data_IF_180911730982
#
_entry.id   IF_180911730982
#
_cell.length_a   1.000
_cell.length_b   1.000
_cell.length_c   1.000
_cell.angle_alpha   90.00
_cell.angle_beta   90.00
_cell.angle_gamma   90.00
#
_symmetry.space_group_name_H-M   'P 1'
#
loop_
_entity.id
_entity.type
_entity.pdbx_description
1 polymer ?
#
# COMPACT_ATOMS: atom_id res chain seq x y z
N UNK A 1 1.63 16.26 20.97
CA UNK A 1 2.26 17.56 20.04
C UNK A 1 1.28 19.12 21.03
N UNK A 2 2.00 20.32 21.17
CA UNK A 2 1.37 21.29 22.14
C UNK A 2 1.29 22.32 20.95
N UNK A 3 1.82 22.10 20.00
CA UNK A 3 1.80 23.21 18.92
C UNK A 3 1.36 22.72 17.80
N UNK A 4 0.69 23.25 16.53
CA UNK A 4 0.44 22.73 15.03
C UNK A 4 2.08 23.20 14.21
N UNK A 5 2.07 23.23 13.50
CA UNK A 5 2.90 23.42 11.99
C UNK A 5 3.47 22.54 11.72
N UNK A 6 4.97 22.47 11.24
CA UNK A 6 5.53 21.85 9.93
C UNK A 6 6.54 21.42 10.76
N UNK A 7 7.22 20.28 10.66
CA UNK A 7 8.67 19.68 11.40
C UNK A 7 9.47 19.76 10.01
N UNK A 8 10.61 20.24 9.93
CA UNK A 8 11.47 19.70 8.07
C UNK A 8 12.41 19.31 9.34
N UNK A 9 12.83 17.93 8.35
CA UNK A 9 13.58 16.85 8.52
C UNK A 9 14.77 17.29 7.62
N UNK A 10 15.69 17.34 8.04
CA UNK A 10 16.94 17.71 7.47
C UNK A 10 17.85 16.15 6.81
N UNK A 11 17.10 15.06 7.60
CA UNK A 11 17.89 13.19 7.19
C UNK A 11 16.32 12.76 7.95
N UNK A 12 16.75 11.42 7.33
CA UNK A 12 15.94 10.15 7.92
C UNK A 12 15.97 10.35 9.25
N UNK A 13 14.31 10.47 9.41
CA UNK A 13 14.22 10.05 10.79
C UNK A 13 14.29 8.39 11.38
N UNK A 14 15.11 7.69 11.94
CA UNK A 14 15.26 6.38 12.36
C UNK A 14 14.29 6.52 13.73
N UNK A 15 13.28 6.05 13.76
CA UNK A 15 12.33 5.29 15.37
C UNK A 15 13.09 3.67 15.52
N UNK A 16 14.09 3.49 16.44
CA UNK A 16 14.41 1.85 17.12
C UNK A 16 13.88 1.99 18.33
N UNK A 17 13.16 2.67 19.07
CA UNK A 17 12.81 2.64 20.15
C UNK A 17 11.10 2.20 20.19
N UNK A 18 11.12 0.88 20.75
CA UNK A 18 9.31 0.53 20.54
C UNK A 18 8.42 1.09 21.39
N UNK A 19 7.13 0.89 21.43
CA UNK A 19 6.24 1.32 22.39
C UNK A 19 5.90 2.61 22.54
N UNK A 20 5.95 3.06 21.26
CA UNK A 20 6.17 4.50 20.59
C UNK A 20 4.47 4.99 20.13
N UNK A 21 3.82 6.19 20.78
CA UNK A 21 2.84 6.87 20.02
C UNK A 21 3.24 7.65 19.31
N UNK A 22 2.79 8.34 18.57
CA UNK A 22 3.10 9.54 17.97
C UNK A 22 1.44 9.89 17.47
N UNK A 23 0.85 11.20 18.18
CA UNK A 23 -0.56 11.10 18.18
C UNK A 23 -0.55 12.37 17.98
N UNK A 24 -0.80 12.98 16.59
CA UNK A 24 -1.03 14.29 15.50
C UNK A 24 -2.58 14.58 16.01
N UNK A 25 -3.50 14.36 16.56
CA UNK A 25 -4.90 14.50 17.10
C UNK A 25 -4.61 15.61 17.93
N UNK A 26 -3.14 15.80 18.87
CA UNK A 26 -3.18 16.43 19.71
C UNK A 26 -2.86 18.28 19.45
N UNK A 27 -2.13 17.78 18.04
CA UNK A 27 -1.81 19.32 17.47
C UNK A 27 -2.54 20.23 17.81
N UNK A 28 -2.86 21.82 18.12
CA UNK A 28 -3.72 22.42 17.71
C UNK A 28 -3.67 22.79 16.15
N UNK A 29 -4.73 23.66 15.60
CA UNK A 29 -4.86 24.12 14.29
C UNK A 29 -4.52 23.35 12.96
N UNK A 30 -4.17 23.27 12.19
CA UNK A 30 -3.98 22.74 10.86
C UNK A 30 -3.14 21.12 11.18
N UNK A 31 -2.80 20.88 12.21
CA UNK A 31 -1.98 19.51 13.13
C UNK A 31 -0.70 19.78 13.05
N UNK A 32 -0.07 18.93 12.49
CA UNK A 32 1.58 18.58 12.45
C UNK A 32 1.92 17.91 11.03
N UNK A 33 2.53 18.58 10.18
CA UNK A 33 3.05 18.25 9.01
C UNK A 33 4.58 17.59 9.19
N UNK A 34 5.08 16.49 8.95
CA UNK A 34 6.66 16.33 8.55
C UNK A 34 7.07 15.62 6.66
N UNK A 35 8.32 17.23 6.77
CA UNK A 35 8.21 17.13 5.63
C UNK A 35 9.65 17.33 5.73
N UNK A 36 10.93 17.12 4.55
CA UNK A 36 12.31 17.37 3.95
C UNK A 36 12.42 15.96 3.78
N UNK A 37 12.18 14.79 4.33
CA UNK A 37 12.87 13.90 4.95
C UNK A 37 11.96 12.74 4.72
N UNK A 38 12.09 11.37 4.95
CA UNK A 38 11.15 10.31 5.79
C UNK A 38 11.69 10.24 7.03
N UNK A 39 10.39 8.80 7.06
CA UNK A 39 10.61 8.57 9.19
C UNK A 39 10.47 7.19 8.50
N UNK A 40 11.20 6.60 9.21
CA UNK A 40 11.63 4.77 9.35
C UNK A 40 11.46 4.06 10.87
N UNK A 41 10.30 3.56 10.84
CA UNK A 41 10.38 2.67 11.99
C UNK A 41 10.35 1.28 11.14
N UNK A 42 11.38 1.09 12.59
CA UNK A 42 11.90 -0.81 12.54
C UNK A 42 11.84 -1.24 13.92
N UNK A 43 11.12 -0.73 14.97
CA UNK A 43 10.61 -1.01 16.14
C UNK A 43 9.50 -1.09 16.59
N UNK A 44 8.84 -2.44 17.01
CA UNK A 44 7.56 -3.06 17.39
C UNK A 44 6.98 -2.14 18.41
N UNK A 45 5.08 -2.44 18.51
CA UNK A 45 4.08 -1.52 19.41
C UNK A 45 4.21 -0.19 19.02
N UNK A 46 4.32 0.22 17.46
CA UNK A 46 4.16 1.65 16.98
C UNK A 46 2.87 2.53 16.80
N UNK A 47 2.34 3.25 17.42
CA UNK A 47 0.99 3.78 16.69
C UNK A 47 1.24 5.07 15.86
N UNK A 48 0.93 5.91 14.95
CA UNK A 48 1.18 6.80 13.90
C UNK A 48 -0.34 7.54 13.77
N UNK A 49 -0.83 8.50 14.34
CA UNK A 49 -2.17 9.01 14.19
C UNK A 49 -2.08 10.32 14.13
N UNK A 50 -2.52 11.30 12.99
CA UNK A 50 -3.12 12.04 12.22
C UNK A 50 -2.04 13.01 12.11
N UNK A 51 -1.32 12.75 11.41
CA UNK A 51 0.42 13.06 10.73
C UNK A 51 0.00 13.27 9.30
N UNK A 52 0.41 14.70 8.99
CA UNK A 52 0.48 14.54 7.26
C UNK A 52 2.20 14.35 6.87
N UNK A 53 2.50 13.71 6.37
CA UNK A 53 3.85 13.67 5.99
C UNK A 53 4.05 13.88 3.90
N UNK A 54 4.64 14.77 3.67
CA UNK A 54 5.16 15.38 2.53
C UNK A 54 6.82 15.35 2.58
N UNK A 55 7.26 14.74 2.24
CA UNK A 55 8.64 14.19 2.08
C UNK A 55 9.51 15.34 1.64
N UNK A 56 9.08 14.84 -0.12
CA UNK A 56 9.32 16.05 -1.19
C UNK A 56 10.45 15.78 -1.66
N UNK A 57 11.25 16.03 -2.55
CA UNK A 57 12.98 15.36 -3.06
C UNK A 57 13.94 15.97 -2.53
N UNK A 58 13.91 17.22 -1.55
CA UNK A 58 14.81 18.19 -1.28
C UNK A 58 16.35 17.32 -0.50
N UNK A 59 16.09 16.00 0.05
CA UNK A 59 17.16 15.36 0.38
C UNK A 59 17.66 14.31 -0.59
N UNK A 60 17.49 14.23 -1.71
CA UNK A 60 17.87 13.38 -2.78
C UNK A 60 17.83 11.94 -2.48
N UNK A 61 17.15 11.65 -1.10
CA UNK A 61 17.00 9.86 -0.72
C UNK A 61 15.86 9.19 -1.59
N UNK A 62 16.47 8.28 -1.98
CA UNK A 62 15.03 7.93 -2.91
C UNK A 62 13.96 6.24 -1.89
N UNK A 63 13.67 7.12 -1.19
CA UNK A 63 12.60 6.49 0.27
C UNK A 63 11.48 7.28 0.10
N UNK A 64 10.49 6.03 0.30
CA UNK A 64 8.96 6.48 0.59
C UNK A 64 9.22 7.42 1.82
N UNK A 65 7.98 7.75 2.12
CA UNK A 65 7.96 8.93 3.29
C UNK A 65 7.30 8.57 4.22
N UNK A 66 7.07 7.05 4.65
CA UNK A 66 7.02 6.48 5.65
C UNK A 66 7.67 5.22 4.78
N UNK A 67 8.44 4.49 5.77
CA UNK A 67 8.82 3.03 5.95
C UNK A 67 9.02 2.22 6.93
N UNK A 68 8.32 1.01 6.99
CA UNK A 68 7.97 0.25 8.00
C UNK A 68 8.52 -0.68 7.65
N UNK A 69 9.79 -1.63 8.08
CA UNK A 69 9.48 -3.08 7.50
C UNK A 69 10.51 -3.85 9.13
N UNK A 70 10.06 -4.98 8.74
CA UNK A 70 10.82 -6.09 9.76
C UNK A 70 10.62 -5.75 11.15
N UNK A 71 9.25 -5.66 11.75
CA UNK A 71 8.72 -5.70 12.79
C UNK A 71 6.99 -6.30 13.29
N UNK A 72 6.40 -5.48 14.62
CA UNK A 72 5.16 -6.52 14.53
C UNK A 72 4.68 -5.14 15.72
N UNK A 73 3.03 -5.43 15.52
CA UNK A 73 2.26 -4.48 16.09
C UNK A 73 2.03 -3.08 15.45
N UNK A 74 1.55 -2.90 14.38
CA UNK A 74 1.84 -1.64 13.73
C UNK A 74 0.11 -1.41 13.33
N UNK A 75 -0.13 0.09 14.01
CA UNK A 75 -1.02 0.76 13.96
C UNK A 75 -0.54 2.32 13.33
N UNK A 76 -1.16 2.47 11.67
CA UNK A 76 -0.88 3.33 11.09
C UNK A 76 -2.79 4.41 11.04
N UNK A 77 -2.76 5.61 11.53
CA UNK A 77 -4.39 5.98 11.29
C UNK A 77 -4.99 7.18 11.19
N UNK A 78 -5.62 7.52 10.12
CA UNK A 78 -6.30 8.69 10.10
C UNK A 78 -4.88 9.87 9.57
N UNK A 79 -3.81 9.24 8.70
CA UNK A 79 -2.44 9.89 8.17
C UNK A 79 -2.81 10.19 6.76
N UNK A 80 -1.96 11.38 5.91
CA UNK A 80 -1.84 11.54 4.58
C UNK A 80 -0.19 11.99 4.19
N UNK A 81 -0.54 11.30 3.32
CA UNK A 81 1.48 11.26 2.65
C UNK A 81 0.97 11.45 1.32
N UNK A 82 2.01 12.21 0.75
CA UNK A 82 2.47 12.92 -0.49
C UNK A 82 3.45 13.13 -0.74
N UNK A 83 4.05 13.41 -2.31
CA UNK A 83 5.00 13.86 -2.48
C UNK A 83 6.31 13.19 -2.24
N UNK A 84 5.92 12.21 -1.83
CA UNK A 84 7.41 11.16 -1.47
C UNK A 84 7.81 10.53 -3.30
N UNK A 85 9.43 10.45 -3.21
CA UNK A 85 10.29 10.34 -4.36
C UNK A 85 10.10 8.43 -4.79
N UNK A 86 9.82 7.76 -3.94
CA UNK A 86 9.58 6.26 -3.94
C UNK A 86 8.04 6.16 -3.76
N UNK A 87 7.83 5.19 -3.21
CA UNK A 87 6.06 4.99 -2.52
C UNK A 87 5.69 6.01 -1.12
N UNK A 88 4.84 6.44 -1.46
CA UNK A 88 3.91 7.29 -0.57
C UNK A 88 4.54 6.62 0.97
N UNK A 89 3.70 5.05 1.11
CA UNK A 89 4.05 4.35 2.20
C UNK A 89 4.76 3.14 1.89
N UNK A 90 5.40 2.62 2.55
CA UNK A 90 6.14 1.11 2.51
C UNK A 90 6.03 0.68 3.52
N UNK A 91 4.92 -0.67 3.69
CA UNK A 91 4.45 -1.67 4.82
C UNK A 91 4.59 -2.87 4.99
N UNK A 92 6.31 -3.85 4.54
CA UNK A 92 6.19 -5.15 4.74
C UNK A 92 7.04 -5.75 5.56
N UNK A 93 6.96 -7.09 5.08
CA UNK A 93 7.68 -8.02 6.25
C UNK A 93 7.19 -7.95 7.50
N UNK A 94 6.10 -7.46 7.67
CA UNK A 94 5.77 -7.24 9.26
C UNK A 94 4.78 -7.80 9.60
N UNK A 95 4.64 -8.22 11.09
CA UNK A 95 3.33 -9.07 11.97
C UNK A 95 2.12 -8.07 12.56
N UNK A 96 1.25 -8.47 12.20
CA UNK A 96 -0.24 -7.66 13.31
C UNK A 96 0.38 -6.04 12.66
N UNK A 97 0.23 -5.60 11.43
CA UNK A 97 -0.04 -4.58 10.96
C UNK A 97 -1.65 -3.77 10.34
N UNK A 98 -1.91 -2.75 10.73
CA UNK A 98 -2.74 -1.81 10.33
C UNK A 98 -2.68 -0.94 10.06
N UNK A 99 -3.02 -0.08 8.62
CA UNK A 99 -3.08 0.89 8.17
C UNK A 99 -4.74 1.47 7.44
N UNK A 100 -5.27 2.05 8.18
CA UNK A 100 -6.97 2.58 8.11
C UNK A 100 -7.18 4.05 8.34
N UNK A 101 -8.09 4.34 6.91
CA UNK A 101 -8.37 5.74 7.13
C UNK A 101 -7.57 6.90 6.74
N UNK A 102 -6.63 6.34 5.48
CA UNK A 102 -5.34 7.18 5.67
C UNK A 102 -5.29 7.81 3.95
N UNK A 103 -5.19 8.83 3.80
CA UNK A 103 -4.72 9.50 2.20
C UNK A 103 -3.49 9.34 1.46
N UNK A 104 -3.39 8.73 0.53
CA UNK A 104 -2.05 8.39 -0.40
C UNK A 104 -2.49 9.18 -1.58
N UNK A 105 -1.25 9.94 -1.72
CA UNK A 105 -2.07 10.83 -2.88
C UNK A 105 -0.93 11.75 -3.79
N UNK A 106 -1.09 12.29 -4.98
CA UNK A 106 0.45 12.76 -5.45
C UNK A 106 1.53 12.29 -5.13
N UNK A 107 2.61 11.53 -5.02
CA UNK A 107 3.75 11.18 -5.23
C UNK A 107 4.46 11.92 -6.37
N UNK A 108 5.27 11.84 -6.15
CA UNK A 108 6.48 12.96 -6.85
C UNK A 108 6.35 11.49 -8.32
N UNK A 109 5.94 12.08 -9.74
CA UNK A 109 6.55 11.08 -10.90
C UNK A 109 7.81 11.85 -11.10
N UNK A 110 7.84 12.94 -11.60
CA UNK A 110 9.49 13.55 -11.84
C UNK A 110 9.84 14.03 -10.70
N UNK A 111 11.23 13.35 -9.98
CA UNK A 111 12.14 14.11 -9.11
C UNK A 111 13.54 13.62 -8.96
N UNK A 112 14.16 14.01 -8.38
CA UNK A 112 15.83 13.54 -7.99
C UNK A 112 16.48 12.01 -7.67
N UNK A 113 15.24 10.67 -7.87
CA UNK A 113 15.29 9.37 -7.91
C UNK A 113 16.57 9.17 -9.01
N UNK A 114 16.96 8.35 -8.31
CA UNK A 114 18.24 7.89 -9.70
C UNK A 114 17.34 7.15 -10.43
N UNK A 115 16.79 6.16 -10.53
CA UNK A 115 16.17 5.30 -11.13
C UNK A 115 15.47 6.04 -12.05
N UNK A 116 14.43 7.51 -12.01
CA UNK A 116 14.20 7.93 -13.25
C UNK A 116 12.31 8.52 -12.27
N UNK A 117 11.75 8.45 -13.38
CA UNK A 117 9.99 8.49 -12.97
C UNK A 117 9.58 7.37 -12.31
N UNK A 118 8.70 7.54 -10.65
CA UNK A 118 8.10 7.13 -10.11
C UNK A 118 6.92 7.19 -9.86
N UNK A 119 6.50 7.64 -8.86
CA UNK A 119 5.20 8.14 -9.00
C UNK A 119 4.17 6.99 -7.97
N UNK A 120 4.55 6.45 -7.29
CA UNK A 120 3.94 5.01 -6.45
C UNK A 120 2.70 5.67 -4.98
N UNK A 121 2.39 5.14 -5.15
CA UNK A 121 1.18 4.93 -3.61
C UNK A 121 1.94 4.27 -2.76
N UNK A 122 1.85 2.65 -2.86
CA UNK A 122 1.91 2.35 -1.36
C UNK A 122 3.09 0.64 -2.16
N UNK A 123 3.76 -0.26 -1.21
CA UNK A 123 3.87 -1.40 -1.07
C UNK A 123 3.25 -1.65 0.04
N UNK A 124 2.36 -2.80 0.59
CA UNK A 124 2.45 -3.46 1.22
C UNK A 124 2.20 -4.66 0.82
N UNK A 125 2.17 -5.61 2.69
CA UNK A 125 2.41 -7.11 2.84
C UNK A 125 2.88 -7.05 3.93
N UNK A 126 2.91 -8.48 4.33
CA UNK A 126 3.00 -9.07 5.68
C UNK A 126 2.23 -10.17 6.63
N UNK A 127 2.24 -10.70 7.83
CA UNK A 127 1.76 -11.81 8.51
C UNK A 127 0.60 -10.92 8.94
N UNK A 128 -0.77 -11.53 8.92
CA UNK A 128 -1.76 -11.09 9.54
C UNK A 128 -1.75 -9.28 9.58
N UNK A 129 -1.95 -8.74 7.96
CA UNK A 129 -1.90 -7.91 7.77
C UNK A 129 -3.22 -7.07 7.61
N UNK A 130 -3.81 -6.06 7.84
CA UNK A 130 -4.87 -5.79 6.90
C UNK A 130 -4.98 -3.63 6.88
N UNK A 131 -5.46 -3.68 5.93
CA UNK A 131 -5.58 -2.56 5.17
C UNK A 131 -6.17 -1.80 4.55
N UNK A 132 -7.37 -0.88 5.16
CA UNK A 132 -8.59 -0.66 5.08
C UNK A 132 -9.08 0.61 5.10
N UNK A 133 -10.02 1.04 4.31
CA UNK A 133 -10.98 2.56 4.41
C UNK A 133 -9.70 3.50 3.72
N UNK A 134 -8.67 3.57 2.97
CA UNK A 134 -8.01 4.48 2.80
C UNK A 134 -8.28 4.90 1.28
N UNK A 135 -7.47 5.79 0.80
CA UNK A 135 -7.92 6.82 -0.47
C UNK A 135 -6.84 6.26 -0.78
N UNK A 136 -6.62 6.01 -2.50
CA UNK A 136 -5.53 5.96 -3.30
C UNK A 136 -5.96 6.91 -4.21
N UNK A 137 -5.09 8.11 -4.60
CA UNK A 137 -6.06 9.55 -5.61
C UNK A 137 -4.37 9.59 -6.23
N UNK A 138 -4.56 9.61 -7.58
CA UNK A 138 -3.26 10.67 -8.58
C UNK A 138 -1.77 9.68 -8.47
N UNK A 139 -1.82 8.33 -8.34
CA UNK A 139 -0.60 8.12 -8.08
C UNK A 139 -0.55 6.87 -9.64
N UNK A 140 0.77 6.45 -9.76
CA UNK A 140 1.56 6.47 -11.12
C UNK A 140 0.97 5.14 -11.43
N UNK A 141 0.77 4.39 -10.12
CA UNK A 141 0.88 2.71 -9.54
C UNK A 141 1.23 2.18 -8.72
N UNK A 142 1.50 0.96 -8.03
CA UNK A 142 1.05 0.40 -6.76
C UNK A 142 0.63 1.15 -5.71
N UNK A 143 -0.74 0.95 -5.95
CA UNK A 143 -2.12 1.46 -5.53
C UNK A 143 -2.76 0.21 -4.80
N UNK A 144 -2.14 -0.74 -3.92
CA UNK A 144 -1.01 -0.89 -3.82
C UNK A 144 0.03 -1.79 -4.94
N UNK A 145 1.58 -1.68 -4.39
CA UNK A 145 1.97 -3.24 -5.13
C UNK A 145 1.91 -4.32 -3.44
N UNK A 146 1.37 -5.37 -3.79
CA UNK A 146 1.37 -6.69 -3.11
C UNK A 146 2.61 -7.14 -2.70
N UNK A 147 3.12 -7.09 -1.78
CA UNK A 147 4.39 -7.45 -1.09
C UNK A 147 4.08 -9.36 -0.88
N UNK A 148 4.41 -9.85 -2.22
CA UNK A 148 4.21 -11.21 -1.73
C UNK A 148 5.55 -11.91 -0.91
N UNK A 149 5.42 -13.34 -0.09
CA UNK A 149 6.46 -14.24 0.18
C UNK A 149 7.51 -13.94 -0.03
N UNK A 150 8.63 -13.53 0.66
CA UNK A 150 9.89 -13.54 0.05
C UNK A 150 11.13 -14.36 0.82
N UNK A 151 12.39 -14.49 0.15
CA UNK A 151 13.22 -15.32 1.25
C UNK A 151 14.14 -14.12 1.54
N UNK A 152 13.80 -13.36 2.14
CA UNK A 152 15.10 -12.48 3.22
C UNK A 152 15.12 -13.10 4.42
N UNK A 153 16.91 -13.45 4.57
CA UNK A 153 17.13 -14.13 5.41
C UNK A 153 16.91 -13.16 6.45
N UNK A 154 17.06 -12.34 7.22
CA UNK A 154 16.91 -11.49 8.43
C UNK A 154 15.80 -11.61 8.96
N UNK A 155 14.89 -11.59 8.88
CA UNK A 155 13.75 -11.37 9.63
C UNK A 155 12.58 -12.23 9.96
N UNK A 156 12.75 -13.83 9.17
CA UNK A 156 11.78 -14.73 9.41
C UNK A 156 10.71 -14.72 9.60
N UNK A 157 9.97 -13.36 8.64
CA UNK A 157 8.40 -12.86 8.72
C UNK A 157 8.03 -12.83 7.13
N UNK A 158 9.04 -12.81 6.15
CA UNK A 158 8.87 -12.33 4.88
C UNK A 158 8.39 -13.80 3.76
N UNK A 159 8.13 -15.16 4.44
CA UNK A 159 7.66 -16.14 3.90
C UNK A 159 6.43 -16.47 3.90
N UNK A 160 5.81 -15.96 4.97
CA UNK A 160 4.68 -16.26 5.44
C UNK A 160 3.49 -14.94 5.11
N UNK A 161 3.20 -14.47 4.21
CA UNK A 161 1.90 -13.46 3.88
C UNK A 161 0.76 -13.63 3.90
N UNK A 162 0.22 -13.20 4.33
CA UNK A 162 -1.63 -13.12 5.07
C UNK A 162 -1.38 -11.53 4.77
N UNK A 163 -2.27 -10.94 4.00
CA UNK A 163 -3.05 -9.77 3.87
C UNK A 163 -4.32 -9.91 3.51
N UNK A 164 -5.00 -8.31 3.77
CA UNK A 164 -6.39 -8.39 3.69
C UNK A 164 -6.05 -6.58 3.26
N UNK A 165 -7.25 -6.62 1.70
CA UNK A 165 -6.76 -5.17 1.70
C UNK A 165 -8.53 -5.33 1.47
N UNK A 166 -9.01 -4.16 1.84
CA UNK A 166 -10.35 -3.81 2.23
C UNK A 166 -11.26 -2.73 2.38
N UNK A 167 -12.16 -2.74 1.65
CA UNK A 167 -12.96 -1.23 1.55
C UNK A 167 -12.14 0.11 1.23
N UNK A 168 -11.12 -0.25 0.68
CA UNK A 168 -10.00 1.03 0.06
C UNK A 168 -10.82 1.71 -1.62
N UNK A 169 -10.52 3.04 -1.69
CA UNK A 169 -11.03 3.99 -2.66
C UNK A 169 -9.74 3.69 -3.27
N UNK A 170 -9.25 3.48 -4.19
CA UNK A 170 -8.48 3.68 -6.22
C UNK A 170 -8.91 4.64 -6.99
N UNK A 171 -8.54 5.76 -6.91
CA UNK A 171 -9.13 6.97 -8.10
C UNK A 171 -7.53 7.45 -8.78
N UNK A 172 -8.41 7.38 -10.14
CA UNK A 172 -6.97 7.84 -11.28
C UNK A 172 -5.66 7.76 -10.96
N UNK A 173 -5.34 6.61 -11.05
CA UNK A 173 -4.35 5.63 -11.46
C UNK A 173 -3.96 6.00 -12.73
N UNK A 174 -2.20 5.94 -13.22
CA UNK A 174 -1.87 6.13 -14.07
C UNK A 174 -1.59 4.83 -14.84
N UNK A 175 -0.59 4.44 -15.83
CA UNK A 175 -0.36 3.64 -16.72
C UNK A 175 0.44 2.28 -16.24
N UNK A 176 0.67 2.45 -14.85
CA UNK A 176 0.84 0.95 -14.58
C UNK A 176 -0.14 0.24 -13.50
N UNK A 177 -1.01 0.27 -13.88
CA UNK A 177 -2.24 -0.08 -13.21
C UNK A 177 -2.32 -0.27 -12.13
N UNK A 178 -3.79 -0.50 -11.35
CA UNK A 178 -3.90 -0.49 -9.85
C UNK A 178 -2.96 -1.08 -9.02
N UNK A 179 -3.25 -2.52 -8.92
CA UNK A 179 -2.90 -2.54 -7.70
C UNK A 179 -2.02 -4.22 -8.58
N UNK A 180 -0.89 -4.54 -8.37
CA UNK A 180 -0.27 -6.00 -8.69
C UNK A 180 0.89 -6.32 -7.38
N UNK A 181 1.04 -7.90 -7.55
CA UNK A 181 1.59 -8.26 -6.86
C UNK A 181 1.28 -9.87 -6.00
N UNK A 182 1.63 -9.79 -4.92
CA UNK A 182 1.38 -11.05 -4.15
C UNK A 182 2.01 -12.10 -5.05
N UNK A 183 3.18 -12.36 -4.81
CA UNK A 183 3.73 -13.90 -6.26
C UNK A 183 4.24 -14.67 -4.56
N UNK A 184 4.57 -15.60 -4.83
CA UNK A 184 5.38 -16.27 -4.05
C UNK A 184 6.86 -16.88 -4.55
N UNK A 185 8.13 -15.65 -3.60
CA UNK A 185 9.46 -16.04 -4.37
C UNK A 185 10.24 -16.66 -2.90
N UNK A 186 9.52 -17.19 -2.46
CA UNK A 186 10.38 -18.04 -0.96
C UNK A 186 10.30 -19.64 -1.66
N UNK A 187 11.49 -20.45 -1.20
CA UNK A 187 11.62 -21.34 -1.05
C UNK A 187 11.80 -22.21 0.29
N UNK A 188 11.29 -21.28 1.37
CA UNK A 188 11.21 -21.80 2.59
C UNK A 188 9.66 -23.03 2.90
N UNK A 189 10.15 -23.85 3.40
CA UNK A 189 8.91 -24.66 3.36
C UNK A 189 7.49 -24.47 3.51
N UNK A 190 6.45 -24.82 3.31
CA UNK A 190 5.27 -24.23 3.76
C UNK A 190 5.23 -22.87 3.72
N UNK A 191 6.29 -22.01 2.73
CA UNK A 191 5.53 -20.49 2.84
C UNK A 191 4.58 -20.73 1.78
N UNK A 192 3.65 -19.36 2.16
CA UNK A 192 2.59 -18.72 1.35
C UNK A 192 2.35 -17.37 1.54
N UNK A 193 1.91 -17.07 0.13
CA UNK A 193 1.43 -15.86 0.20
C UNK A 193 -0.31 -15.40 -0.09
N UNK A 194 -0.72 -15.22 0.99
CA UNK A 194 -2.64 -15.07 0.86
C UNK A 194 -2.79 -13.43 0.82
N UNK A 195 -3.87 -13.21 -0.35
CA UNK A 195 -4.15 -12.03 -0.16
C UNK A 195 -6.09 -11.99 -0.55
N UNK A 196 -6.74 -11.11 0.41
CA UNK A 196 -8.02 -11.36 0.46
C UNK A 196 -8.42 -9.63 0.08
N UNK A 197 -8.34 -9.67 -1.19
CA UNK A 197 -9.53 -8.32 -2.15
C UNK A 197 -10.69 -8.21 -1.46
N UNK A 198 -10.74 -7.42 -0.95
CA UNK A 198 -12.86 -7.46 -0.71
C UNK A 198 -12.96 -5.91 -0.71
N UNK A 199 -14.45 -5.72 -1.48
CA UNK A 199 -15.18 -4.55 -1.38
C UNK A 199 -14.45 -3.27 -1.79
N UNK A 200 -13.21 -3.19 -2.36
CA UNK A 200 -12.48 -2.37 -2.82
C UNK A 200 -13.34 -1.42 -4.30
N UNK A 201 -13.16 0.22 -4.20
CA UNK A 201 -13.63 0.86 -5.04
C UNK A 201 -12.85 1.35 -6.37
N UNK A 202 -12.68 1.16 -7.24
CA UNK A 202 -11.82 1.64 -8.39
C UNK A 202 -12.33 2.44 -9.44
N UNK A 203 -12.09 3.54 -9.19
CA UNK A 203 -12.80 4.75 -10.15
C UNK A 203 -11.59 4.76 -11.34
N UNK A 204 -11.33 4.87 -12.65
CA UNK A 204 -10.27 5.54 -13.67
C UNK A 204 -10.53 6.91 -13.19
N UNK A 205 -9.53 7.75 -13.29
CA UNK A 205 -10.05 9.21 -14.15
C UNK A 205 -8.85 9.57 -15.12
N UNK A 206 -8.59 10.93 -15.53
CA UNK A 206 -7.62 11.18 -16.59
C UNK A 206 -6.20 11.08 -16.41
N UNK A 207 -5.53 10.52 -15.58
CA UNK A 207 -4.62 10.26 -15.70
C UNK A 207 -4.82 8.01 -16.39
N UNK A 208 -5.58 7.78 -15.80
CA UNK A 208 -5.87 6.04 -16.10
C UNK A 208 -6.35 6.00 -17.86
N UNK A 209 -5.06 5.04 -18.57
CA UNK A 209 -5.51 5.41 -19.70
C UNK A 209 -6.45 3.89 -20.15
N UNK A 210 -7.18 3.83 -21.47
CA UNK A 210 -7.92 2.72 -21.62
C UNK A 210 -7.61 1.76 -21.45
N UNK A 211 -6.40 0.76 -21.65
CA UNK A 211 -5.83 -0.11 -21.79
C UNK A 211 -5.56 -0.59 -20.20
N UNK A 212 -5.15 0.41 -19.44
CA UNK A 212 -5.21 -0.06 -17.83
C UNK A 212 -6.64 0.02 -17.34
N UNK A 213 -7.52 0.26 -17.33
CA UNK A 213 -8.74 0.34 -17.40
C UNK A 213 -9.15 -1.32 -16.98
N UNK A 214 -8.78 -2.15 -18.18
CA UNK A 214 -8.94 -3.59 -17.86
C UNK A 214 -7.83 -4.09 -16.30
N UNK A 215 -7.68 -3.53 -15.95
CA UNK A 215 -5.95 -3.88 -14.90
C UNK A 215 -6.69 -2.99 -13.33
N UNK A 216 -7.55 -3.30 -12.40
CA UNK A 216 -7.47 -3.36 -11.09
C UNK A 216 -6.65 -4.15 -10.65
N UNK A 217 -6.14 -5.50 -10.71
CA UNK A 217 -5.55 -5.95 -9.77
C UNK A 217 -4.87 -7.15 -11.15
N UNK A 218 -3.27 -7.31 -11.02
CA UNK A 218 -2.51 -8.04 -11.76
C UNK A 218 -1.63 -8.65 -10.90
N UNK A 219 -2.58 -10.26 -10.77
CA UNK A 219 -2.08 -11.02 -9.35
C UNK A 219 -0.63 -11.80 -10.15
N UNK A 220 -0.42 -12.05 -11.49
CA UNK A 220 0.64 -12.68 -12.40
C UNK A 220 1.69 -11.89 -12.44
N UNK A 221 1.66 -10.21 -12.10
CA UNK A 221 3.12 -10.02 -12.24
C UNK A 221 4.38 -10.35 -11.43
N UNK A 222 5.29 -10.45 -12.87
CA UNK A 222 6.73 -10.98 -12.43
C UNK A 222 6.23 -12.76 -12.02
N UNK A 223 5.29 -13.28 -12.59
CA UNK A 223 5.10 -14.56 -12.37
C UNK A 223 6.24 -15.29 -12.96
N UNK A 224 6.94 -15.20 -13.58
CA UNK A 224 8.22 -16.00 -14.88
C UNK A 224 9.52 -16.37 -13.72
N UNK A 225 9.61 -15.19 -12.55
CA UNK A 225 10.44 -15.15 -11.92
C UNK A 225 10.38 -15.63 -10.43
N UNK A 226 9.26 -15.32 -10.08
CA UNK A 226 8.39 -16.52 -9.36
C UNK A 226 8.59 -17.83 -8.92
N UNK A 227 8.44 -18.30 -7.46
CA UNK A 227 8.34 -19.95 -7.18
C UNK A 227 6.94 -20.66 -7.35
N UNK A 228 6.34 -19.26 -7.16
CA UNK A 228 4.53 -19.53 -7.42
C UNK A 228 3.82 -18.92 -7.51
N UNK A 229 2.81 -18.53 -7.94
CA UNK A 229 1.68 -18.05 -7.96
C UNK A 229 1.36 -17.38 -6.26
N UNK A 230 0.44 -15.93 -5.87
CA UNK A 230 0.18 -16.00 -4.84
C UNK A 230 -1.73 -16.28 -4.36
N UNK A 231 -2.24 -16.75 -3.47
CA UNK A 231 -3.74 -17.40 -3.74
C UNK A 231 -4.18 -15.78 -3.27
N UNK A 232 -5.32 -15.65 -3.75
CA UNK A 232 -6.28 -14.47 -3.83
C UNK A 232 -7.69 -14.91 -3.65
N UNK A 233 -8.26 -14.49 -2.38
CA UNK A 233 -9.82 -14.22 -2.19
C UNK A 233 -10.03 -12.91 -2.76
N UNK A 234 -11.14 -12.80 -3.95
CA UNK A 234 -11.17 -11.31 -4.99
C UNK A 234 -12.39 -11.16 -4.49
N UNK A 235 -13.33 -10.55 -3.60
CA UNK A 235 -14.92 -10.63 -4.21
C UNK A 235 -15.35 -9.03 -3.94
N UNK A 236 -16.69 -8.69 -3.98
CA UNK A 236 -17.21 -7.41 -3.97
C UNK A 236 -16.48 -6.37 -4.11
N UNK A 237 -15.72 -6.36 -4.94
CA UNK A 237 -15.02 -4.87 -5.35
C UNK A 237 -15.47 -4.52 -6.42
N UNK A 238 -15.69 -3.11 -6.98
CA UNK A 238 -16.30 -2.19 -8.11
C UNK A 238 -14.79 -1.72 -8.32
N UNK A 239 -15.70 -1.81 -9.82
CA UNK A 239 -14.29 -1.29 -10.88
C UNK A 239 -15.32 -0.21 -11.71
N UNK A 240 -15.34 1.04 -12.19
CA UNK A 240 -16.00 1.79 -12.78
C UNK A 240 -15.22 2.05 -14.15
N UNK A 241 -15.38 1.52 -14.94
CA UNK A 241 -15.18 1.17 -16.27
C UNK A 241 -15.48 3.10 -17.29
N UNK A 242 -15.29 3.82 -18.03
CA UNK A 242 -15.65 4.13 -19.00
C UNK A 242 -16.55 4.15 -20.17
N UNK A 243 -16.82 2.59 -20.10
CA UNK A 243 -17.96 1.86 -20.89
C UNK A 243 -19.14 2.37 -20.01
N UNK A 244 -19.27 1.78 -18.75
CA UNK A 244 -19.96 1.79 -17.70
C UNK A 244 -20.47 3.33 -17.27
N UNK A 245 -20.34 4.69 -18.18
CA UNK A 245 -20.51 5.75 -17.15
C UNK A 245 -22.21 6.18 -17.23
N UNK A 246 -22.73 5.23 -18.18
CA UNK A 246 -24.00 5.38 -18.07
C UNK A 246 -24.83 4.10 -17.90
N UNK A 247 -23.72 3.20 -16.85
CA UNK A 247 -25.33 1.95 -16.32
C UNK A 247 -24.53 1.94 -14.59
N UNK A 248 -25.85 1.80 -14.25
CA UNK A 248 -25.69 1.83 -12.97
C UNK A 248 -25.62 0.62 -12.00
N UNK A 249 -24.89 -0.25 -12.61
CA UNK A 249 -24.73 -1.64 -12.39
C UNK A 249 -23.27 -1.76 -12.77
N UNK A 250 -22.48 -0.64 -12.98
CA UNK A 250 -21.33 -0.28 -11.87
C UNK A 250 -20.03 -1.60 -11.70
N UNK A 251 -19.92 -2.12 -12.11
CA UNK A 251 -18.78 -3.12 -12.02
C UNK A 251 -18.63 -4.18 -12.27
N UNK A 252 -18.07 -4.59 -13.42
CA UNK A 252 -17.74 -5.48 -14.41
C UNK A 252 -16.75 -6.16 -13.81
N UNK A 253 -17.75 -7.32 -12.98
CA UNK A 253 -16.39 -7.81 -11.76
C UNK A 253 -16.03 -9.14 -13.42
N UNK A 254 -16.62 -9.40 -14.70
CA UNK A 254 -16.60 -9.84 -15.14
C UNK A 254 -15.08 -9.68 -15.70
N UNK A 255 -14.77 -8.70 -16.16
CA UNK A 255 -13.57 -8.32 -16.89
C UNK A 255 -12.56 -8.52 -15.74
N UNK A 256 -12.73 -8.19 -14.72
CA UNK A 256 -11.62 -8.74 -13.74
C UNK A 256 -11.37 -9.82 -13.40
N UNK A 257 -12.47 -10.74 -12.94
CA UNK A 257 -12.58 -11.98 -13.19
C UNK A 257 -11.96 -12.82 -14.17
N UNK A 258 -12.02 -12.62 -15.96
CA UNK A 258 -11.44 -12.61 -16.65
C UNK A 258 -9.81 -13.26 -16.77
N UNK A 259 -9.34 -12.11 -16.25
CA UNK A 259 -7.63 -11.89 -16.08
C UNK A 259 -6.69 -12.23 -14.46
N UNK A 260 -8.04 -12.52 -13.33
CA UNK A 260 -7.82 -12.75 -12.26
C UNK A 260 -8.05 -14.19 -11.53
N UNK A 261 -9.01 -14.58 -11.88
CA UNK A 261 -10.15 -15.69 -11.49
C UNK A 261 -9.42 -17.14 -11.62
N UNK A 262 -8.11 -16.78 -12.70
CA UNK A 262 -6.84 -18.00 -12.95
C UNK A 262 -5.95 -18.26 -11.93
N UNK A 263 -6.00 -17.45 -10.74
CA UNK A 263 -5.43 -17.07 -9.49
C UNK A 263 -5.72 -17.10 -8.57
N UNK A 264 -7.07 -16.73 -8.40
CA UNK A 264 -7.88 -16.66 -7.14
C UNK A 264 -8.44 -18.20 -7.19
N UNK A 265 -7.52 -18.80 -5.70
CA UNK A 265 -8.27 -20.00 -5.44
C UNK A 265 -9.90 -19.43 -4.43
N UNK A 266 -10.31 -20.47 -4.70
CA UNK A 266 -11.68 -20.12 -3.74
C UNK A 266 -11.93 -20.66 -2.49
N UNK A 267 -11.19 -19.78 -1.43
CA UNK A 267 -11.11 -20.08 0.00
C UNK A 267 -12.48 -20.14 0.45
N UNK A 268 -12.80 -21.41 0.98
CA UNK A 268 -13.85 -21.11 2.18
C UNK A 268 -12.93 -20.70 3.58
N UNK A 269 -13.01 -19.42 3.96
CA UNK A 269 -12.96 -18.92 5.24
C UNK A 269 -10.66 -18.70 5.48
N UNK A 270 -10.78 -17.36 5.24
CA UNK A 270 -10.40 -17.07 5.97
C UNK A 270 -11.03 -16.05 7.20
N UNK A 271 -11.32 -16.93 8.51
CA UNK A 271 -11.90 -16.15 9.35
C UNK A 271 -11.20 -15.23 10.14
N UNK A 272 -11.78 -13.62 9.39
CA UNK A 272 -11.68 -12.64 10.30
C UNK A 272 -11.06 -13.43 11.44
N UNK A 273 -9.92 -12.42 12.40
CA UNK A 273 -9.99 -12.40 13.84
C UNK A 273 -10.93 -11.23 14.66
N UNK A 274 -11.71 -12.25 15.27
CA UNK A 274 -12.92 -11.64 15.98
C UNK A 274 -12.39 -10.65 17.14
#
# INVERSE_FOLDING_TARGET
>A
FKVGGTINLKERLKCPRPNVTIAGQSAPGGGICISGANIYIHSKNFIVRYIRFRAGDLSGSNYSALGIENTENIIIDHCSFSWSMEENVTMYDNKYTTMQWCILSEPLYVSKHDKGARGYGAQWGGEHSTFHHNLFAHCVGRTPLVNGARDKSASGHDAFVDTEIINNVHFNWGNKGALYGGQLHSIVEGAYSRTNLINNYYKPGPATNTFQDRWFADCSHDASSATGLGEWYIDGNMFETNEYKNDKNKGDHSKVNANNWIYAVSYTHLTLPT
#
